data_IF_930732476074
#
_entry.id   IF_930732476074
#
_cell.length_a   1.000
_cell.length_b   1.000
_cell.length_c   1.000
_cell.angle_alpha   90.00
_cell.angle_beta   90.00
_cell.angle_gamma   90.00
#
_symmetry.space_group_name_H-M   'P 1'
#
loop_
_entity.id
_entity.type
_entity.pdbx_description
1 polymer ?
#
# COMPACT_ATOMS: atom_id res chain seq x y z
N UNK A 1 10.06 -28.41 15.13
CA UNK A 1 9.98 -27.63 16.11
C UNK A 1 8.65 -27.64 16.20
N UNK A 2 8.08 -27.72 17.51
CA UNK A 2 6.47 -27.34 18.01
C UNK A 2 6.17 -26.07 17.49
N UNK A 3 5.36 -25.75 16.17
CA UNK A 3 5.05 -24.65 15.88
C UNK A 3 4.23 -24.00 17.00
N UNK A 4 4.92 -22.12 17.27
CA UNK A 4 4.17 -21.50 18.01
C UNK A 4 2.77 -20.98 17.48
N UNK A 5 1.59 -22.17 17.23
CA UNK A 5 0.14 -21.35 16.78
C UNK A 5 -0.72 -21.31 17.75
N UNK A 6 -1.31 -20.51 17.80
CA UNK A 6 -2.35 -19.80 18.90
C UNK A 6 -3.81 -19.77 17.93
N UNK A 7 -4.44 -21.25 18.37
CA UNK A 7 -5.85 -21.30 17.89
C UNK A 7 -6.99 -20.92 19.53
N UNK A 8 -8.09 -19.96 19.79
CA UNK A 8 -8.79 -19.98 20.40
C UNK A 8 -9.80 -20.89 20.44
N UNK A 9 -10.49 -21.21 21.53
CA UNK A 9 -11.44 -22.00 21.63
C UNK A 9 -12.57 -21.69 20.68
N UNK A 10 -12.72 -20.32 20.58
CA UNK A 10 -13.90 -19.70 19.24
C UNK A 10 -13.78 -20.29 17.88
N UNK A 11 -12.41 -19.70 17.70
CA UNK A 11 -11.95 -20.76 16.01
C UNK A 11 -11.97 -22.05 15.80
N UNK A 12 -11.58 -22.68 16.91
CA UNK A 12 -11.32 -24.32 17.29
C UNK A 12 -12.98 -24.40 17.21
N UNK A 13 -14.00 -24.03 17.59
CA UNK A 13 -15.17 -24.50 17.73
C UNK A 13 -16.04 -24.21 16.12
N UNK A 14 -15.24 -23.13 15.67
CA UNK A 14 -16.10 -23.02 13.69
C UNK A 14 -15.27 -23.64 13.03
N UNK A 15 -13.78 -24.40 12.75
CA UNK A 15 -13.42 -25.15 11.92
C UNK A 15 -13.05 -26.85 12.72
N UNK A 16 -13.73 -26.92 13.94
CA UNK A 16 -13.64 -28.47 14.50
C UNK A 16 -12.36 -29.01 14.87
N UNK A 17 -12.79 -29.78 16.03
CA UNK A 17 -10.85 -30.14 16.49
C UNK A 17 -10.30 -30.96 15.41
N UNK A 18 -10.58 -31.25 14.74
CA UNK A 18 -9.79 -32.06 13.51
C UNK A 18 -9.20 -31.39 13.17
N UNK A 19 -9.71 -30.31 12.42
CA UNK A 19 -8.96 -29.33 11.83
C UNK A 19 -7.98 -28.93 12.68
N UNK A 20 -8.37 -28.21 13.66
CA UNK A 20 -7.72 -27.05 14.98
C UNK A 20 -6.44 -28.19 15.05
N UNK A 21 -6.48 -29.30 14.60
CA UNK A 21 -4.89 -30.59 15.30
C UNK A 21 -4.62 -30.84 14.01
N UNK A 22 -4.50 -30.42 13.05
CA UNK A 22 -4.48 -30.42 12.02
C UNK A 22 -3.44 -29.22 11.93
N UNK A 23 -3.74 -28.06 12.12
CA UNK A 23 -3.41 -26.59 11.58
C UNK A 23 -2.36 -26.56 12.84
N UNK A 24 -2.42 -27.13 14.44
CA UNK A 24 -0.97 -27.37 14.82
C UNK A 24 -0.13 -28.39 14.56
N UNK A 25 -0.57 -29.10 14.58
CA UNK A 25 0.20 -30.05 13.80
C UNK A 25 1.49 -30.08 12.39
N UNK A 26 0.96 -28.77 11.98
CA UNK A 26 1.18 -27.73 10.86
C UNK A 26 1.25 -28.79 9.52
N UNK A 27 0.08 -29.62 9.57
CA UNK A 27 -0.08 -30.14 8.36
C UNK A 27 -0.96 -29.14 7.30
N UNK A 28 -2.17 -28.53 7.52
CA UNK A 28 -2.95 -27.50 6.94
C UNK A 28 -2.24 -26.01 7.13
N UNK A 29 -1.19 -25.40 8.25
CA UNK A 29 -0.68 -24.39 8.47
C UNK A 29 0.38 -23.69 7.72
N UNK A 30 0.61 -22.78 6.73
CA UNK A 30 1.89 -22.30 6.07
C UNK A 30 2.67 -22.00 6.25
N UNK A 31 3.83 -22.35 5.80
CA UNK A 31 5.05 -22.28 6.33
C UNK A 31 5.44 -20.75 6.48
N UNK A 32 5.61 -19.96 5.65
CA UNK A 32 5.24 -18.33 5.87
C UNK A 32 3.90 -17.61 5.67
N UNK A 33 3.59 -16.84 6.25
CA UNK A 33 2.47 -15.86 5.64
C UNK A 33 2.22 -14.68 5.84
N UNK A 34 1.38 -14.18 4.89
CA UNK A 34 1.59 -12.42 4.95
C UNK A 34 0.79 -11.76 6.54
N UNK A 35 1.21 -11.53 7.84
CA UNK A 35 0.14 -10.70 8.99
C UNK A 35 -1.19 -10.10 8.12
N UNK A 36 -1.96 -10.91 8.51
CA UNK A 36 -3.43 -10.04 8.09
C UNK A 36 -3.71 -8.33 8.60
N UNK A 37 -2.64 -7.99 9.64
CA UNK A 37 -2.91 -6.68 10.21
C UNK A 37 -1.95 -6.18 9.35
N UNK A 38 -0.73 -5.98 9.71
CA UNK A 38 0.61 -5.42 9.46
C UNK A 38 1.14 -5.30 7.93
N UNK A 39 0.76 -6.88 7.46
CA UNK A 39 0.75 -7.49 5.92
C UNK A 39 2.67 -7.46 6.16
N UNK A 40 3.81 -7.39 7.29
CA UNK A 40 4.63 -8.15 7.28
C UNK A 40 4.23 -9.07 7.20
N UNK A 41 5.45 -10.26 6.59
CA UNK A 41 5.27 -11.84 6.53
C UNK A 41 5.94 -12.28 7.74
N UNK A 42 5.41 -13.47 8.11
CA UNK A 42 5.64 -14.12 9.39
C UNK A 42 5.91 -15.82 9.22
N UNK A 43 6.19 -16.19 10.09
CA UNK A 43 6.87 -17.67 9.79
C UNK A 43 6.37 -18.08 11.19
N UNK A 44 5.69 -19.45 11.76
CA UNK A 44 4.93 -20.11 13.04
C UNK A 44 6.01 -20.92 13.36
N UNK A 45 7.06 -21.01 12.69
CA UNK A 45 8.41 -21.67 13.63
C UNK A 45 8.72 -21.53 14.07
N UNK A 46 9.51 -19.82 13.98
CA UNK A 46 10.03 -18.75 14.17
C UNK A 46 9.20 -18.05 15.09
N UNK A 47 7.87 -17.49 14.98
CA UNK A 47 7.14 -16.30 16.09
C UNK A 47 6.07 -17.04 16.38
N UNK A 48 5.35 -16.60 17.33
CA UNK A 48 4.25 -16.71 18.30
C UNK A 48 2.81 -15.77 16.85
N UNK A 49 2.03 -17.03 16.55
CA UNK A 49 1.43 -16.70 15.65
C UNK A 49 -0.06 -16.95 15.84
N UNK A 50 -0.89 -15.75 16.20
CA UNK A 50 -2.52 -16.25 15.99
C UNK A 50 -3.38 -16.58 14.92
N UNK A 51 -3.94 -17.58 15.01
CA UNK A 51 -5.03 -17.79 13.78
C UNK A 51 -6.68 -16.84 13.71
N UNK A 52 -6.89 -16.43 12.94
CA UNK A 52 -8.18 -15.36 12.68
C UNK A 52 -8.66 -16.05 11.53
N UNK A 53 -10.13 -16.25 11.82
CA UNK A 53 -11.23 -16.61 11.40
C UNK A 53 -12.32 -15.83 10.76
N UNK A 54 -12.16 -15.28 9.36
CA UNK A 54 -12.76 -14.23 9.24
C UNK A 54 -14.33 -15.29 8.90
N UNK A 55 -15.46 -15.13 8.69
CA UNK A 55 -16.93 -15.45 8.58
C UNK A 55 -17.77 -14.43 8.25
N UNK A 56 -18.00 -14.78 6.64
CA UNK A 56 -19.13 -13.88 5.94
C UNK A 56 -20.59 -14.92 5.86
N UNK A 57 -21.42 -14.55 5.32
CA UNK A 57 -22.63 -15.30 4.99
C UNK A 57 -22.77 -16.68 4.52
N UNK A 58 -21.59 -16.66 3.37
CA UNK A 58 -21.50 -17.83 2.35
C UNK A 58 -20.19 -18.62 2.88
N UNK A 59 -18.96 -17.65 3.02
CA UNK A 59 -17.25 -18.37 3.44
C UNK A 59 -16.91 -17.93 4.34
N UNK A 60 -16.02 -18.55 5.02
CA UNK A 60 -15.16 -18.97 6.16
C UNK A 60 -13.72 -19.06 5.42
N UNK A 61 -12.95 -17.82 6.03
CA UNK A 61 -11.58 -18.01 5.35
C UNK A 61 -10.43 -17.74 6.69
N UNK A 62 -9.69 -19.13 6.76
CA UNK A 62 -8.53 -19.02 7.77
C UNK A 62 -7.02 -17.77 7.83
N UNK A 63 -6.95 -17.09 8.27
CA UNK A 63 -5.95 -15.86 8.31
C UNK A 63 -4.68 -16.07 9.00
N UNK A 64 -3.53 -15.51 9.22
CA UNK A 64 -2.92 -15.54 10.51
C UNK A 64 -1.99 -14.44 10.30
N UNK A 65 -1.67 -13.89 11.72
CA UNK A 65 -1.51 -12.52 12.17
C UNK A 65 -0.35 -12.80 13.24
N UNK A 66 0.41 -11.96 13.76
CA UNK A 66 1.67 -11.71 14.49
C UNK A 66 0.75 -11.76 15.99
N UNK A 67 1.12 -12.36 17.04
CA UNK A 67 0.67 -12.84 18.46
C UNK A 67 0.16 -11.27 18.57
N UNK A 68 1.41 -10.39 18.34
CA UNK A 68 0.92 -8.72 18.97
C UNK A 68 0.51 -8.00 18.09
N UNK A 69 -0.01 -8.34 17.05
CA UNK A 69 -0.78 -7.32 16.37
C UNK A 69 -2.68 -7.52 16.16
N UNK A 70 -2.76 -8.87 16.13
CA UNK A 70 -4.51 -9.70 16.25
C UNK A 70 -3.83 -10.68 17.78
N UNK A 71 -5.32 -10.65 18.22
CA UNK A 71 -5.31 -12.11 19.10
C UNK A 71 -5.99 -13.28 18.12
N UNK A 72 -6.17 -14.63 18.78
CA UNK A 72 -6.48 -15.50 18.06
C UNK A 72 -8.24 -15.46 17.82
N UNK A 73 -9.53 -15.27 17.01
CA UNK A 73 -10.28 -14.70 17.31
C UNK A 73 -11.62 -15.37 15.99
N UNK A 74 -12.63 -14.87 15.96
CA UNK A 74 -13.49 -15.12 14.52
C UNK A 74 -14.18 -13.81 14.53
N UNK A 75 -14.10 -13.42 13.08
CA UNK A 75 -14.25 -12.19 12.91
C UNK A 75 -15.40 -11.90 11.79
N UNK A 76 -17.07 -11.67 12.39
CA UNK A 76 -17.52 -11.45 11.26
C UNK A 76 -18.06 -10.35 10.03
N UNK A 77 -17.54 -10.54 8.84
CA UNK A 77 -17.42 -9.77 8.16
C UNK A 77 -18.34 -9.64 7.08
N UNK A 78 -18.67 -9.03 6.18
CA UNK A 78 -19.76 -8.33 5.13
C UNK A 78 -18.87 -10.18 3.67
N UNK A 79 -19.69 -10.52 2.89
CA UNK A 79 -19.77 -10.97 1.78
C UNK A 79 -18.61 -10.53 1.08
N UNK A 80 -19.19 -9.22 0.84
CA UNK A 80 -18.44 -8.23 0.19
C UNK A 80 -16.43 -8.05 0.86
N UNK A 81 -16.72 -8.08 2.00
CA UNK A 81 -15.22 -8.10 2.61
C UNK A 81 -14.29 -9.28 2.67
N UNK A 82 -15.44 -10.05 2.46
CA UNK A 82 -14.31 -11.34 2.85
C UNK A 82 -13.79 -11.87 1.14
N UNK A 83 -14.28 -11.62 0.44
CA UNK A 83 -13.86 -11.42 -1.25
C UNK A 83 -12.95 -10.76 -1.32
N UNK A 84 -12.80 -9.71 -0.77
CA UNK A 84 -11.84 -8.80 -1.27
C UNK A 84 -10.51 -9.15 -0.27
N UNK A 85 -10.37 -9.81 1.24
CA UNK A 85 -9.83 -10.56 1.44
C UNK A 85 -8.92 -11.71 0.87
N UNK A 86 -9.83 -12.55 0.82
CA UNK A 86 -9.97 -13.60 0.08
C UNK A 86 -8.65 -13.75 -1.20
N UNK A 87 -8.81 -12.61 -2.25
CA UNK A 87 -7.90 -12.06 -3.35
C UNK A 87 -6.39 -11.65 -3.01
N UNK A 88 -6.59 -11.09 -1.45
CA UNK A 88 -5.23 -10.43 -0.56
C UNK A 88 -4.35 -11.40 0.05
N UNK A 89 -5.19 -13.14 0.26
CA UNK A 89 -4.78 -14.39 0.78
C UNK A 89 -4.64 -15.29 0.08
N UNK A 90 -5.18 -15.65 -1.38
CA UNK A 90 -4.97 -16.71 -1.95
C UNK A 90 -3.60 -16.87 -2.95
N UNK A 91 -2.12 -16.71 -1.91
CA UNK A 91 -1.51 -17.50 -2.96
C UNK A 91 -0.84 -18.70 -2.92
N UNK A 92 -1.50 -20.03 -2.04
CA UNK A 92 -1.62 -21.10 -2.36
C UNK A 92 -2.19 -21.98 -2.92
N UNK A 93 -2.80 -21.91 -4.20
CA UNK A 93 -2.89 -23.38 -4.70
C UNK A 93 -2.77 -23.53 -6.23
N UNK A 94 -2.55 -24.30 -7.19
CA UNK A 94 -1.63 -24.82 -8.52
C UNK A 94 -2.67 -23.69 -9.34
N UNK A 95 -2.19 -24.38 -10.54
CA UNK A 95 -2.58 -23.41 -11.45
C UNK A 95 -3.67 -23.63 -12.51
N UNK A 96 -5.12 -23.10 -12.27
CA UNK A 96 -5.91 -23.22 -13.33
C UNK A 96 -5.38 -22.22 -14.40
N UNK A 97 -5.44 -21.74 -15.56
CA UNK A 97 -5.54 -20.81 -16.90
C UNK A 97 -6.37 -19.43 -16.12
N UNK A 98 -5.30 -18.53 -15.27
CA UNK A 98 -6.37 -17.31 -14.76
C UNK A 98 -6.28 -16.56 -15.94
N UNK A 99 -7.82 -16.36 -15.99
CA UNK A 99 -8.46 -15.03 -17.18
C UNK A 99 -7.86 -14.13 -16.13
N UNK A 100 -6.97 -13.33 -16.42
CA UNK A 100 -6.23 -12.04 -15.81
C UNK A 100 -7.13 -10.92 -15.79
N UNK A 101 -7.49 -11.04 -15.34
CA UNK A 101 -8.14 -9.61 -14.56
C UNK A 101 -7.32 -8.56 -14.73
N UNK A 102 -6.91 -7.71 -14.87
CA UNK A 102 -6.05 -6.26 -14.61
C UNK A 102 -5.92 -6.09 -12.89
N UNK A 103 -5.03 -6.67 -12.30
CA UNK A 103 -5.08 -6.50 -11.22
C UNK A 103 -4.54 -4.81 -11.20
N UNK A 104 -5.42 -3.97 -10.28
CA UNK A 104 -4.82 -2.45 -9.96
C UNK A 104 -3.74 -2.50 -9.15
N UNK A 105 -2.60 -1.69 -9.51
CA UNK A 105 -1.43 -2.05 -8.68
C UNK A 105 -1.69 -0.76 -7.78
N UNK A 106 -1.57 -1.60 -6.44
CA UNK A 106 -1.50 -1.23 -4.68
C UNK A 106 -0.62 -0.45 -4.67
N UNK A 107 -0.76 1.09 -4.48
CA UNK A 107 0.34 1.80 -4.30
C UNK A 107 0.49 2.10 -2.14
N UNK A 108 2.28 2.31 -2.31
CA UNK A 108 2.15 2.93 -0.86
C UNK A 108 2.58 4.35 -1.00
N UNK A 109 1.38 5.24 0.35
CA UNK A 109 2.18 6.71 -0.06
C UNK A 109 2.24 6.94 1.60
N UNK A 110 3.50 7.43 1.47
CA UNK A 110 4.14 8.76 2.65
C UNK A 110 4.17 9.59 2.59
N UNK A 111 3.81 10.50 3.60
CA UNK A 111 4.00 12.28 3.77
C UNK A 111 4.63 12.41 4.59
N UNK A 112 5.89 13.38 4.06
CA UNK A 112 6.99 14.00 4.57
C UNK A 112 6.89 15.42 3.85
N UNK A 113 7.91 15.91 5.27
CA UNK A 113 8.44 17.54 4.36
C UNK A 113 9.47 17.70 3.93
N UNK A 114 9.84 18.04 2.67
CA UNK A 114 11.29 18.20 1.76
C UNK A 114 11.82 19.62 1.68
N UNK A 115 13.03 19.61 2.00
CA UNK A 115 13.48 20.80 2.62
C UNK A 115 14.33 21.17 0.21
N UNK A 116 13.42 22.42 -0.20
CA UNK A 116 14.50 22.44 -1.55
C UNK A 116 14.64 24.34 -1.81
N UNK A 117 15.86 24.06 -1.83
CA UNK A 117 16.06 25.91 -1.80
C UNK A 117 15.82 26.90 -0.47
N UNK A 118 15.89 25.97 0.47
CA UNK A 118 16.09 26.37 1.79
C UNK A 118 14.05 26.53 2.30
N UNK A 119 13.61 26.09 1.46
CA UNK A 119 12.02 26.60 1.82
C UNK A 119 11.63 24.73 1.99
N UNK A 120 10.40 24.54 3.01
CA UNK A 120 9.96 22.93 3.61
C UNK A 120 8.70 22.97 2.64
N UNK A 121 8.90 22.23 1.65
CA UNK A 121 7.56 21.68 0.96
C UNK A 121 7.44 20.55 1.31
N UNK A 122 5.43 20.35 1.69
CA UNK A 122 5.21 19.36 1.73
C UNK A 122 5.19 18.16 0.69
N UNK A 123 5.30 16.93 0.87
CA UNK A 123 5.77 15.72 0.12
C UNK A 123 5.13 14.83 -0.09
N UNK A 124 4.23 14.01 -0.84
CA UNK A 124 4.07 12.56 -1.12
C UNK A 124 4.80 11.67 -2.01
N UNK A 125 5.27 10.90 -1.48
CA UNK A 125 6.37 9.97 -2.14
C UNK A 125 5.12 8.44 -2.08
N UNK A 126 5.40 8.12 -3.14
CA UNK A 126 4.51 7.20 -3.79
C UNK A 126 5.57 6.27 -4.44
N UNK A 127 4.95 4.85 -3.67
CA UNK A 127 5.80 3.33 -4.37
C UNK A 127 5.10 2.50 -4.69
N UNK A 128 4.69 1.52 -5.39
CA UNK A 128 3.91 0.40 -5.51
C UNK A 128 4.56 -0.47 -4.67
N UNK A 129 3.59 -1.62 -4.26
CA UNK A 129 3.90 -2.25 -3.64
C UNK A 129 4.64 -3.79 -3.97
N UNK A 130 4.43 -3.75 -5.68
CA UNK A 130 4.78 -5.15 -6.50
C UNK A 130 5.59 -4.28 -7.81
N UNK A 131 6.41 -4.58 -8.57
CA UNK A 131 6.45 -3.75 -10.53
C UNK A 131 4.85 -3.79 -11.23
N UNK A 132 5.26 -2.33 -11.20
CA UNK A 132 4.19 -2.46 -12.08
C UNK A 132 3.73 -2.71 -13.62
N UNK A 133 3.18 -3.23 -14.38
CA UNK A 133 3.12 -3.52 -15.41
C UNK A 133 2.10 -3.12 -16.60
N UNK A 134 1.92 -2.27 -17.63
CA UNK A 134 0.99 -2.08 -18.63
C UNK A 134 0.10 -3.40 -18.52
N UNK A 135 -1.39 -2.94 -18.36
CA UNK A 135 -2.18 -3.99 -18.94
C UNK A 135 -2.29 -4.57 -20.31
N UNK A 136 -1.97 -5.93 -19.96
CA UNK A 136 -2.03 -6.64 -21.64
C UNK A 136 -0.63 -7.09 -21.98
N UNK A 137 0.21 -6.33 -21.25
CA UNK A 137 1.46 -6.98 -21.11
C UNK A 137 2.21 -8.19 -20.95
N UNK A 138 2.92 -8.81 -21.39
CA UNK A 138 3.27 -10.18 -21.06
C UNK A 138 5.28 -10.02 -20.56
N UNK A 139 5.30 -8.85 -20.25
CA UNK A 139 7.04 -8.75 -19.78
C UNK A 139 6.86 -8.52 -18.28
N UNK A 140 8.25 -9.03 -17.80
CA UNK A 140 8.35 -8.85 -16.53
C UNK A 140 9.04 -7.38 -16.12
N UNK A 141 8.62 -6.68 -16.99
CA UNK A 141 9.30 -5.35 -16.74
C UNK A 141 8.54 -4.35 -16.00
N UNK A 142 8.86 -3.23 -15.03
CA UNK A 142 8.56 -2.19 -14.29
C UNK A 142 8.45 -1.07 -14.99
N UNK A 143 6.99 -0.91 -15.85
CA UNK A 143 6.82 0.60 -16.66
C UNK A 143 6.09 1.31 -15.45
N UNK A 144 6.10 1.61 -14.37
CA UNK A 144 5.91 2.48 -13.39
C UNK A 144 6.24 3.74 -13.96
N UNK A 145 7.27 4.06 -13.73
CA UNK A 145 7.72 5.44 -14.06
C UNK A 145 7.52 5.62 -15.66
N UNK A 146 7.77 4.94 -16.94
CA UNK A 146 7.41 5.34 -18.26
C UNK A 146 5.72 5.66 -18.14
N UNK A 147 5.41 5.07 -17.19
CA UNK A 147 3.29 5.36 -17.45
C UNK A 147 2.96 6.49 -16.83
N UNK A 148 3.85 7.28 -15.29
CA UNK A 148 4.24 8.10 -14.78
C UNK A 148 4.20 9.80 -15.80
N UNK A 149 5.49 9.22 -16.61
CA UNK A 149 6.09 10.27 -17.48
C UNK A 149 4.85 10.61 -18.73
N UNK A 150 4.55 9.82 -18.74
CA UNK A 150 3.31 9.70 -20.08
C UNK A 150 2.35 10.16 -19.95
N UNK A 151 2.05 10.42 -18.13
CA UNK A 151 1.04 11.54 -17.53
C UNK A 151 1.60 12.60 -17.44
N UNK A 152 2.39 13.26 -17.58
CA UNK A 152 3.39 14.49 -17.45
C UNK A 152 4.29 14.18 -15.81
N UNK A 153 4.25 13.53 -15.49
CA UNK A 153 5.44 13.86 -14.42
C UNK A 153 6.66 13.97 -14.71
N UNK A 154 7.58 14.86 -14.17
CA UNK A 154 8.90 15.28 -14.67
C UNK A 154 9.94 14.02 -13.95
N UNK A 155 11.15 13.17 -15.20
CA UNK A 155 12.26 12.76 -14.41
C UNK A 155 12.87 13.79 -13.53
N UNK A 156 13.53 13.23 -12.52
CA UNK A 156 14.51 13.98 -11.91
C UNK A 156 16.07 13.23 -11.77
N UNK A 157 16.93 14.08 -11.87
CA UNK A 157 18.32 13.18 -11.67
C UNK A 157 18.75 13.76 -10.26
N UNK A 158 18.06 15.38 -9.54
CA UNK A 158 18.54 15.88 -8.38
C UNK A 158 17.42 16.11 -8.10
N UNK A 159 17.15 16.77 -6.77
CA UNK A 159 16.47 17.70 -6.01
C UNK A 159 16.55 19.17 -5.62
N UNK A 160 17.21 19.30 -7.03
CA UNK A 160 17.75 20.99 -6.91
C UNK A 160 16.61 22.14 -6.70
N UNK A 161 15.44 21.85 -7.25
CA UNK A 161 14.49 22.54 -7.79
C UNK A 161 13.08 22.21 -7.20
N UNK A 162 12.20 22.81 -7.61
CA UNK A 162 10.57 22.29 -7.28
C UNK A 162 9.87 22.06 -8.54
N UNK A 163 9.80 20.61 -9.08
CA UNK A 163 9.00 20.29 -10.19
C UNK A 163 7.88 21.30 -10.72
N UNK A 164 7.82 21.23 -11.91
CA UNK A 164 6.26 22.17 -12.85
C UNK A 164 5.37 21.31 -11.93
N UNK A 165 4.05 22.31 -11.49
CA UNK A 165 2.55 22.31 -11.60
C UNK A 165 1.95 21.50 -12.69
N UNK A 166 1.52 20.36 -12.24
CA UNK A 166 0.79 18.97 -13.24
C UNK A 166 -0.89 19.63 -13.52
N UNK A 167 -1.13 20.02 -13.86
CA UNK A 167 -2.47 20.39 -14.40
C UNK A 167 -3.24 19.40 -14.57
N UNK A 168 -4.67 19.55 -13.77
CA UNK A 168 -5.57 18.58 -14.34
C UNK A 168 -5.33 16.95 -12.61
N UNK A 169 -4.05 16.92 -12.62
CA UNK A 169 -3.89 16.28 -11.34
C UNK A 169 -4.61 17.26 -9.59
N UNK A 170 -4.24 16.52 -8.60
CA UNK A 170 -4.67 17.40 -7.56
C UNK A 170 -4.37 16.42 -6.43
N UNK A 171 -4.27 16.83 -5.21
CA UNK A 171 -4.10 16.38 -3.74
C UNK A 171 -5.72 16.75 -2.98
N UNK A 172 -6.42 15.45 -2.60
CA UNK A 172 -7.62 15.90 -2.16
C UNK A 172 -7.34 15.76 -0.32
N UNK A 173 -7.34 17.22 0.14
CA UNK A 173 -7.07 17.44 1.88
C UNK A 173 -8.39 17.86 1.83
N UNK A 174 -9.19 17.13 3.57
CA UNK A 174 -10.11 17.69 3.52
C UNK A 174 -10.22 17.15 5.22
N UNK A 175 -10.66 18.38 5.98
CA UNK A 175 -10.32 18.01 7.32
C UNK A 175 -9.07 18.08 8.11
N UNK A 176 -8.03 18.80 7.04
CA UNK A 176 -7.19 18.06 7.24
C UNK A 176 -6.43 16.99 7.38
N UNK A 177 -6.89 15.95 6.43
CA UNK A 177 -6.53 14.40 6.25
C UNK A 177 -6.45 14.48 5.22
N UNK A 178 -5.49 13.71 4.50
CA UNK A 178 -5.31 13.52 3.10
C UNK A 178 -6.23 11.80 2.59
N UNK A 179 -7.19 12.46 1.95
CA UNK A 179 -8.08 11.63 1.38
C UNK A 179 -7.52 10.56 -0.14
N UNK A 180 -6.93 11.66 -0.59
CA UNK A 180 -7.05 11.11 -2.10
C UNK A 180 -5.62 12.01 -3.56
N UNK A 181 -5.27 11.21 -4.30
CA UNK A 181 -4.62 11.99 -5.07
C UNK A 181 -5.53 11.77 -6.23
N UNK A 182 -6.18 12.42 -6.84
CA UNK A 182 -6.82 12.68 -8.02
C UNK A 182 -6.08 13.05 -9.54
N UNK A 183 -6.40 12.53 -10.43
CA UNK A 183 -6.01 12.35 -11.68
C UNK A 183 -7.21 13.14 -12.99
N UNK A 184 -6.73 13.57 -13.89
CA UNK A 184 -7.73 14.68 -15.02
C UNK A 184 -8.61 12.38 -15.45
N UNK A 185 -9.77 12.92 -15.68
CA UNK A 185 -10.79 12.05 -16.08
C UNK A 185 -10.84 11.73 -17.77
N UNK A 186 -9.97 10.90 -18.51
CA UNK A 186 -9.76 10.37 -19.59
C UNK A 186 -10.98 10.28 -20.38
N UNK A 187 -12.16 10.78 -20.28
CA UNK A 187 -13.63 10.74 -21.05
C UNK A 187 -13.88 12.11 -20.58
N UNK A 188 -13.07 13.27 -20.00
CA UNK A 188 -13.74 14.63 -19.72
C UNK A 188 -14.65 14.23 -17.93
N UNK A 189 -14.62 15.27 -17.73
CA UNK A 189 -15.92 15.45 -16.36
C UNK A 189 -14.80 15.93 -15.35
N UNK A 190 -15.48 15.12 -14.31
CA UNK A 190 -14.77 15.44 -12.87
C UNK A 190 -13.33 14.49 -12.58
N UNK A 191 -12.59 14.90 -11.67
CA UNK A 191 -11.36 14.13 -11.44
C UNK A 191 -11.46 12.85 -10.95
N UNK A 192 -10.86 11.73 -10.86
CA UNK A 192 -11.30 10.38 -10.74
C UNK A 192 -10.11 10.50 -9.60
N UNK A 193 -10.52 9.52 -8.48
CA UNK A 193 -9.18 9.10 -8.13
C UNK A 193 -8.43 7.84 -8.37
N UNK A 194 -6.48 8.69 -8.38
CA UNK A 194 -5.64 7.70 -9.23
C UNK A 194 -5.76 6.81 -8.12
N UNK A 195 -5.22 7.19 -6.87
CA UNK A 195 -5.23 6.94 -5.64
C UNK A 195 -6.26 7.52 -4.47
N UNK A 196 -6.12 6.63 -3.71
CA UNK A 196 -7.25 7.14 -2.48
C UNK A 196 -7.45 6.20 -1.28
N UNK A 197 -6.61 6.74 -0.19
CA UNK A 197 -7.02 6.46 1.28
C UNK A 197 -8.36 5.25 1.14
N UNK A 198 -7.99 4.42 2.19
CA UNK A 198 -8.99 3.36 2.60
C UNK A 198 -9.29 4.03 4.06
N UNK A 199 -8.70 4.82 4.48
CA UNK A 199 -9.05 5.93 5.64
C UNK A 199 -8.37 6.61 5.62
N UNK A 200 -9.22 8.35 5.75
CA UNK A 200 -8.45 9.45 5.63
C UNK A 200 -7.00 9.76 6.01
N UNK A 201 -6.19 9.85 5.94
CA UNK A 201 -4.49 9.91 6.87
C UNK A 201 -4.13 10.56 7.47
N UNK A 202 -3.84 10.95 8.47
CA UNK A 202 -3.46 12.22 9.87
C UNK A 202 -2.11 12.55 8.80
N UNK A 203 -1.99 13.73 8.58
CA UNK A 203 -0.65 14.84 8.36
C UNK A 203 -0.54 15.48 8.94
N UNK A 204 0.94 15.43 9.91
CA UNK A 204 1.91 16.61 10.56
C UNK A 204 1.43 17.61 10.60
N UNK A 205 1.48 18.62 11.79
CA UNK A 205 0.96 20.15 11.43
C UNK A 205 1.65 21.04 10.46
N UNK A 206 3.18 20.12 10.41
CA UNK A 206 3.95 21.29 9.90
C UNK A 206 4.05 21.04 8.20
N UNK A 207 3.63 19.37 8.21
CA UNK A 207 3.35 19.37 6.59
C UNK A 207 2.20 19.99 6.17
N UNK A 208 1.06 20.12 7.10
CA UNK A 208 -0.34 20.60 6.47
C UNK A 208 0.27 22.38 6.57
N UNK A 209 0.30 22.97 7.67
CA UNK A 209 1.12 24.15 7.49
C UNK A 209 1.55 24.46 6.02
N UNK A 210 2.64 23.89 5.55
CA UNK A 210 3.36 24.02 4.54
C UNK A 210 2.12 23.97 3.13
N UNK A 211 0.99 23.04 3.30
CA UNK A 211 0.37 22.80 2.50
C UNK A 211 -0.55 23.68 1.78
N UNK A 212 -1.15 24.28 3.24
CA UNK A 212 -1.95 25.90 2.84
C UNK A 212 -1.49 26.96 2.80
N UNK A 213 0.14 26.92 3.03
CA UNK A 213 0.98 27.80 2.82
C UNK A 213 0.88 28.34 1.28
N UNK A 214 1.65 27.13 0.53
CA UNK A 214 2.09 26.64 -0.71
C UNK A 214 0.91 26.24 -1.82
N UNK A 215 0.01 26.00 -1.53
CA UNK A 215 -1.46 25.27 -2.05
C UNK A 215 -0.36 24.39 -3.27
N UNK A 216 -0.41 23.49 -2.92
CA UNK A 216 0.14 22.29 -3.35
C UNK A 216 1.23 22.05 -2.60
N UNK A 217 1.14 20.53 -3.18
CA UNK A 217 2.03 19.16 -2.60
C UNK A 217 3.27 18.82 -3.88
N UNK A 218 4.28 18.87 -3.35
CA UNK A 218 5.31 17.79 -4.35
C UNK A 218 4.88 16.00 -4.21
N UNK A 219 4.91 15.56 -5.52
CA UNK A 219 4.35 14.29 -5.78
C UNK A 219 5.78 13.63 -5.72
N UNK A 220 6.45 12.69 -4.92
CA UNK A 220 7.31 11.99 -5.76
C UNK A 220 7.32 10.38 -5.76
N UNK A 221 7.74 9.98 -6.96
CA UNK A 221 7.43 8.49 -7.77
C UNK A 221 8.47 7.78 -7.74
N UNK A 222 8.67 7.07 -7.47
CA UNK A 222 9.32 5.42 -7.42
C UNK A 222 9.25 4.22 -7.59
N UNK A 223 9.92 3.66 -8.46
CA UNK A 223 9.60 2.00 -8.59
C UNK A 223 9.79 1.54 -7.11
N UNK A 224 9.20 0.47 -6.83
CA UNK A 224 9.36 -0.94 -5.95
C UNK A 224 10.71 -0.77 -5.31
N UNK A 225 10.68 -0.72 -3.79
CA UNK A 225 12.17 -0.97 -3.43
C UNK A 225 13.10 0.51 -3.24
N UNK A 226 12.77 1.54 -4.10
CA UNK A 226 13.15 2.33 -4.35
C UNK A 226 13.87 3.61 -3.10
N UNK A 227 12.57 3.48 -2.42
CA UNK A 227 12.59 4.59 -1.47
C UNK A 227 12.68 3.80 0.17
N UNK A 228 11.44 3.09 -0.02
CA UNK A 228 11.00 2.22 0.77
C UNK A 228 10.53 2.85 1.89
N UNK A 229 10.30 2.62 3.32
CA UNK A 229 9.89 3.19 4.40
C UNK A 229 10.54 4.51 5.48
N UNK A 230 10.58 5.54 5.21
CA UNK A 230 11.71 6.61 6.11
C UNK A 230 11.20 7.16 7.40
N UNK A 231 11.67 6.81 8.17
CA UNK A 231 11.18 7.18 9.90
C UNK A 231 11.36 9.01 9.91
N UNK A 232 12.17 9.37 9.35
CA UNK A 232 12.95 10.99 9.54
C UNK A 232 12.68 11.45 8.23
N UNK A 233 12.62 12.91 7.67
CA UNK A 233 13.09 13.52 6.79
C UNK A 233 14.21 13.84 6.59
N UNK A 234 15.17 13.95 7.14
CA UNK A 234 16.29 13.55 6.47
C UNK A 234 16.87 12.45 5.86
N UNK A 235 16.50 11.43 6.83
CA UNK A 235 16.66 10.15 5.57
C UNK A 235 15.57 9.70 4.35
N UNK A 236 14.48 10.86 3.93
CA UNK A 236 13.08 10.41 3.36
C UNK A 236 14.34 11.73 2.29
N UNK A 237 15.00 12.57 2.94
CA UNK A 237 15.67 13.21 1.84
C UNK A 237 16.46 12.65 0.75
N UNK A 238 17.32 12.02 1.95
CA UNK A 238 18.96 11.49 1.08
C UNK A 238 18.14 10.28 0.60
N UNK A 239 17.21 9.03 0.78
CA UNK A 239 16.59 8.50 -0.03
C UNK A 239 16.02 9.03 -1.23
N UNK A 240 15.64 10.08 -1.51
CA UNK A 240 14.85 11.25 -2.45
C UNK A 240 16.15 10.93 -3.59
N UNK A 241 17.40 11.82 -2.83
CA UNK A 241 18.22 11.99 -3.64
C UNK A 241 19.18 10.90 -3.87
N UNK A 242 19.54 10.10 -3.61
CA UNK A 242 19.97 8.77 -4.08
C UNK A 242 18.53 7.97 -5.21
N UNK A 243 17.35 7.89 -4.94
CA UNK A 243 16.65 7.54 -6.44
C UNK A 243 16.66 8.48 -7.55
N UNK A 244 16.95 9.95 -7.20
CA UNK A 244 17.18 10.62 -8.27
C UNK A 244 18.54 10.49 -9.36
N UNK A 245 19.47 10.14 -8.39
CA UNK A 245 20.43 10.18 -8.91
C UNK A 245 20.64 8.67 -10.04
N UNK A 246 20.12 8.05 -9.33
CA UNK A 246 19.90 6.30 -10.11
C UNK A 246 19.18 6.44 -11.49
N UNK A 247 18.23 7.73 -11.49
CA UNK A 247 17.32 7.54 -12.72
C UNK A 247 15.89 6.56 -12.35
N UNK A 248 15.49 6.62 -11.07
CA UNK A 248 14.26 6.01 -10.37
C UNK A 248 13.23 7.39 -10.11
N UNK A 249 13.54 8.28 -10.45
CA UNK A 249 12.43 9.24 -9.86
C UNK A 249 11.75 10.31 -10.56
N UNK A 250 10.56 9.90 -10.50
CA UNK A 250 9.80 11.06 -11.13
C UNK A 250 9.17 12.21 -10.22
N UNK A 251 8.69 13.37 -10.39
CA UNK A 251 7.67 14.24 -9.97
C UNK A 251 6.95 15.06 -10.27
N UNK A 252 6.16 15.61 -9.37
CA UNK A 252 5.46 16.86 -10.01
C UNK A 252 4.49 17.41 -8.58
N UNK A 253 4.45 19.18 -9.32
CA UNK A 253 3.99 19.50 -8.14
C UNK A 253 2.62 19.27 -8.24
N UNK A 254 1.86 19.15 -7.13
CA UNK A 254 -0.07 19.16 -7.45
C UNK A 254 -0.44 20.14 -6.78
N UNK A 255 -1.63 20.79 -7.20
CA UNK A 255 -2.34 21.57 -6.64
C UNK A 255 -3.43 20.79 -5.37
N UNK A 256 -3.89 21.58 -4.61
CA UNK A 256 -4.48 21.32 -3.30
C UNK A 256 -5.96 21.36 -3.79
N UNK A 257 -6.68 19.93 -3.65
CA UNK A 257 -8.22 20.15 -4.14
C UNK A 257 -9.15 19.78 -2.45
N UNK A 258 -10.32 20.65 -2.31
CA UNK A 258 -10.69 20.12 -0.58
C UNK A 258 -10.99 21.43 0.05
N UNK A 259 -10.49 21.91 -0.52
CA UNK A 259 -10.05 23.36 1.13
C UNK A 259 -11.18 24.55 1.19
#
# INVERSE_FOLDING_TARGET
MPRMLDVSDEVRAEIGDEEAARLLAGESAPGSYDCTSCRTPGDPEQERTSTVLFIGDETAVLAFAHSTCLPSQVVQVTEEQLQGAVRAIGGAAEPEPAKVTPEQAVLGVTSGLVLIADELHPALVVEPTAPVARPGSLGAGDDFLPLLIEQGFMPLTELAAVPPALHGWSVLLAAGQLHAVLQPNPSGGRPVAWWQAHQPLQVTDGWRTAANKLQQVLMFAAPVGSIGRQPREDLLRDALDKAAANGKLVAAALPLAGI
#
